data_IF_316307241147
#
_entry.id   IF_316307241147
#
_cell.length_a   1.000
_cell.length_b   1.000
_cell.length_c   1.000
_cell.angle_alpha   90.00
_cell.angle_beta   90.00
_cell.angle_gamma   90.00
#
_symmetry.space_group_name_H-M   'P 1'
#
loop_
_entity.id
_entity.type
_entity.pdbx_description
1 polymer ?
#
# COMPACT_ATOMS: atom_id res chain seq x y z
N UNK A 1 -15.21 13.86 3.31
CA UNK A 1 -15.77 12.57 3.47
C UNK A 1 -14.57 11.89 3.99
N UNK A 2 -14.72 11.01 5.18
CA UNK A 2 -13.91 10.55 6.41
C UNK A 2 -14.58 8.85 6.08
N UNK A 3 -13.75 8.02 5.71
CA UNK A 3 -14.25 6.63 5.83
C UNK A 3 -14.10 5.77 7.26
N UNK A 4 -14.69 5.96 7.69
CA UNK A 4 -14.89 5.05 9.26
C UNK A 4 -14.92 3.56 8.66
N UNK A 5 -13.96 3.01 8.50
CA UNK A 5 -13.42 1.89 8.54
C UNK A 5 -14.41 0.92 9.91
N UNK A 6 -15.59 0.34 9.38
CA UNK A 6 -16.47 -0.46 10.43
C UNK A 6 -15.39 -1.29 11.68
N UNK A 7 -16.25 -0.97 12.64
CA UNK A 7 -15.45 -0.93 14.29
C UNK A 7 -15.84 -2.14 14.22
N UNK A 8 -14.89 -3.79 14.17
CA UNK A 8 -15.16 -4.89 14.63
C UNK A 8 -15.45 -5.06 16.34
N UNK A 9 -16.65 -5.52 17.09
CA UNK A 9 -16.11 -5.23 18.29
C UNK A 9 -15.45 -6.12 19.18
N UNK A 10 -14.89 -7.46 18.61
CA UNK A 10 -14.41 -8.78 19.11
C UNK A 10 -12.85 -8.61 19.23
N UNK A 11 -12.50 -7.44 18.79
CA UNK A 11 -10.95 -7.49 18.82
C UNK A 11 -11.00 -7.13 20.30
N UNK A 12 -9.60 -7.90 21.25
CA UNK A 12 -9.24 -6.83 22.91
C UNK A 12 -8.37 -5.83 22.34
N UNK A 13 -9.50 -4.53 22.97
CA UNK A 13 -8.43 -3.66 23.60
C UNK A 13 -7.89 -2.62 22.45
N UNK A 14 -7.72 -2.44 21.41
CA UNK A 14 -6.59 -2.15 20.30
C UNK A 14 -7.88 -1.01 19.91
N UNK A 15 -7.41 0.72 21.20
CA UNK A 15 -8.72 1.23 20.62
C UNK A 15 -7.98 2.02 19.36
N UNK A 16 -9.09 2.14 18.77
CA UNK A 16 -9.22 2.34 17.54
C UNK A 16 -7.97 4.17 16.80
N UNK A 17 -7.01 3.47 16.08
CA UNK A 17 -6.28 4.52 15.83
C UNK A 17 -6.45 4.91 14.51
N UNK A 18 -7.01 6.49 13.98
CA UNK A 18 -6.86 7.15 12.98
C UNK A 18 -5.69 7.07 11.71
N UNK A 19 -5.99 6.72 11.02
CA UNK A 19 -4.64 6.78 10.06
C UNK A 19 -3.58 8.02 9.91
N UNK A 20 -4.21 8.82 10.41
CA UNK A 20 -3.69 10.47 9.94
C UNK A 20 -2.59 10.28 11.56
N UNK A 21 -3.44 9.80 12.81
CA UNK A 21 -2.20 9.19 13.47
C UNK A 21 -1.00 8.50 13.66
N UNK A 22 -1.98 7.34 13.19
CA UNK A 22 -0.86 6.61 12.47
C UNK A 22 0.78 6.85 11.57
N UNK A 23 0.22 7.67 10.91
CA UNK A 23 0.93 8.33 9.94
C UNK A 23 2.05 9.20 10.67
N UNK A 24 1.54 10.34 11.67
CA UNK A 24 2.29 11.50 12.72
C UNK A 24 3.31 9.87 13.34
N UNK A 25 2.41 9.07 13.89
CA UNK A 25 3.62 8.00 14.52
C UNK A 25 4.51 7.57 14.22
N UNK A 26 4.46 7.03 12.91
CA UNK A 26 5.28 6.35 12.21
C UNK A 26 6.29 7.34 11.14
N UNK A 27 5.97 8.48 11.27
CA UNK A 27 6.85 9.83 10.85
C UNK A 27 6.56 9.63 9.39
N UNK A 28 5.41 9.22 9.04
CA UNK A 28 5.47 8.64 7.35
C UNK A 28 4.60 10.08 7.09
N UNK A 29 5.17 10.82 5.54
CA UNK A 29 4.26 11.81 4.98
C UNK A 29 3.80 11.70 4.09
N UNK A 30 2.22 12.02 3.50
CA UNK A 30 1.16 12.02 2.53
C UNK A 30 2.51 12.07 1.31
N UNK A 31 2.07 11.29 0.37
CA UNK A 31 2.26 11.05 -1.13
C UNK A 31 1.76 12.11 -1.73
N UNK A 32 2.54 13.42 -1.89
CA UNK A 32 2.11 14.36 -2.83
C UNK A 32 1.88 13.94 -4.44
N UNK A 33 2.83 13.41 -4.74
CA UNK A 33 3.23 13.43 -6.35
C UNK A 33 3.87 11.34 -6.57
N UNK A 34 3.94 11.53 -8.31
CA UNK A 34 3.94 10.27 -8.30
C UNK A 34 6.06 9.85 -8.10
N UNK A 35 6.59 11.01 -8.32
CA UNK A 35 7.86 11.26 -7.61
C UNK A 35 8.37 11.07 -6.44
N UNK A 36 7.57 11.29 -5.46
CA UNK A 36 7.69 10.68 -4.15
C UNK A 36 8.00 9.36 -4.00
N UNK A 37 7.48 8.58 -4.87
CA UNK A 37 6.79 6.95 -4.89
C UNK A 37 8.10 6.36 -5.74
N UNK A 38 8.75 7.18 -6.36
CA UNK A 38 10.09 6.64 -7.43
C UNK A 38 10.96 6.53 -6.26
N UNK A 39 11.37 5.11 -6.72
CA UNK A 39 12.49 4.12 -5.75
C UNK A 39 13.62 3.78 -6.60
N UNK A 40 14.79 4.53 -7.48
CA UNK A 40 15.47 4.26 -8.56
C UNK A 40 16.69 2.73 -8.37
N UNK A 41 16.54 2.40 -7.59
CA UNK A 41 17.10 0.94 -6.89
C UNK A 41 16.13 -0.20 -6.51
N UNK A 42 15.09 -0.01 -6.91
CA UNK A 42 14.11 -1.02 -6.76
C UNK A 42 13.96 -2.53 -7.50
N UNK A 43 14.80 -1.72 -8.96
CA UNK A 43 14.23 -2.75 -10.02
C UNK A 43 15.79 -2.66 -10.35
N UNK A 44 16.38 -3.27 -10.84
CA UNK A 44 17.94 -3.20 -11.18
C UNK A 44 18.24 -3.66 -12.68
N UNK A 45 16.78 -4.08 -13.17
CA UNK A 45 17.11 -3.99 -15.03
C UNK A 45 15.61 -4.06 -15.57
N UNK A 46 15.97 -4.17 -16.63
CA UNK A 46 15.05 -4.13 -18.05
C UNK A 46 14.01 -5.53 -17.80
N UNK A 47 14.35 -6.61 -17.93
CA UNK A 47 14.66 -8.15 -17.79
C UNK A 47 14.03 -8.25 -16.71
N UNK A 48 14.45 -7.82 -15.00
CA UNK A 48 13.82 -7.93 -14.14
C UNK A 48 12.15 -6.74 -13.90
N UNK A 49 11.87 -6.04 -14.50
CA UNK A 49 10.90 -5.23 -14.52
C UNK A 49 10.11 -6.13 -15.44
N UNK A 50 10.39 -6.38 -16.50
CA UNK A 50 9.56 -7.62 -17.69
C UNK A 50 8.87 -8.77 -16.74
N UNK A 51 9.75 -9.09 -15.54
CA UNK A 51 9.37 -10.33 -14.95
C UNK A 51 8.11 -10.25 -13.84
N UNK A 52 8.64 -8.74 -13.10
CA UNK A 52 7.72 -8.40 -12.26
C UNK A 52 6.44 -7.86 -12.99
N UNK A 53 6.37 -7.46 -14.09
CA UNK A 53 5.11 -7.03 -14.42
C UNK A 53 4.33 -7.84 -15.35
N UNK A 54 5.00 -9.16 -15.90
CA UNK A 54 4.27 -10.88 -15.98
C UNK A 54 3.32 -11.37 -15.05
N UNK A 55 4.39 -11.43 -13.77
CA UNK A 55 3.64 -11.99 -12.97
C UNK A 55 2.57 -11.44 -12.38
N UNK A 56 3.13 -9.46 -11.78
CA UNK A 56 1.76 -8.98 -11.56
C UNK A 56 0.49 -8.95 -12.66
N UNK A 57 0.94 -9.06 -14.06
CA UNK A 57 -0.58 -9.18 -14.73
C UNK A 57 -1.26 -10.95 -14.83
N UNK A 58 -0.31 -12.29 -14.55
CA UNK A 58 -0.52 -13.46 -14.43
C UNK A 58 -1.80 -13.30 -13.04
N UNK A 59 -1.00 -12.88 -11.97
CA UNK A 59 -1.68 -12.56 -10.65
C UNK A 59 -3.34 -11.64 -10.60
N UNK A 60 -3.36 -11.02 -11.30
CA UNK A 60 -4.22 -10.03 -11.44
C UNK A 60 -5.42 -10.70 -12.22
N UNK A 61 -5.10 -11.72 -13.62
CA UNK A 61 -5.98 -12.09 -14.59
C UNK A 61 -6.43 -13.61 -14.02
N UNK A 62 -6.02 -14.20 -12.61
CA UNK A 62 -6.16 -15.20 -11.98
C UNK A 62 -7.58 -14.74 -11.00
N UNK A 63 -7.82 -13.88 -10.18
CA UNK A 63 -8.94 -13.12 -9.49
C UNK A 63 -9.79 -12.60 -10.39
N UNK A 64 -10.02 -12.87 -12.09
CA UNK A 64 -11.19 -12.63 -12.75
C UNK A 64 -11.53 -13.44 -13.69
N UNK A 65 -10.96 -14.48 -13.21
CA UNK A 65 -11.40 -16.34 -13.48
C UNK A 65 -12.65 -17.26 -12.74
#
# INVERSE_FOLDING_TARGET
MSTDAERNPDWPGTVHVPADELARRQGVEPVTSLDDLARPDLIESDEELDRFLADLYASRREGLA
#
